data_IF_598661212178
#
_entry.id   IF_598661212178
#
_cell.length_a   1.000
_cell.length_b   1.000
_cell.length_c   1.000
_cell.angle_alpha   90.00
_cell.angle_beta   90.00
_cell.angle_gamma   90.00
#
_symmetry.space_group_name_H-M   'P 1'
#
loop_
_entity.id
_entity.type
_entity.pdbx_description
1 polymer ?
#
# COMPACT_ATOMS: atom_id res chain seq x y z
N UNK A 1 6.33 31.11 -28.41
CA UNK A 1 5.93 32.52 -28.93
C UNK A 1 4.41 32.40 -28.31
N UNK A 2 4.17 31.39 -28.41
CA UNK A 2 2.16 31.41 -27.84
C UNK A 2 1.99 32.00 -26.73
N UNK A 3 2.85 31.09 -25.54
CA UNK A 3 2.40 31.71 -24.52
C UNK A 3 2.76 33.28 -23.98
N UNK A 4 3.94 33.76 -25.05
CA UNK A 4 4.81 35.41 -25.01
C UNK A 4 3.42 36.26 -25.40
N UNK A 5 2.51 35.64 -26.54
CA UNK A 5 1.69 36.30 -26.98
C UNK A 5 0.24 36.12 -26.05
N UNK A 6 -0.09 35.22 -25.02
CA UNK A 6 -1.00 35.46 -24.31
C UNK A 6 -1.01 35.91 -22.75
N UNK A 7 0.24 36.18 -22.73
CA UNK A 7 1.01 37.48 -21.90
C UNK A 7 0.49 38.62 -21.90
N UNK A 8 1.09 39.34 -23.18
CA UNK A 8 1.23 40.48 -23.39
C UNK A 8 -0.78 40.92 -23.89
N UNK A 9 -1.44 39.82 -24.40
CA UNK A 9 -2.66 40.13 -24.38
C UNK A 9 -3.83 40.03 -22.90
N UNK A 10 -2.74 39.88 -22.20
CA UNK A 10 -3.08 39.78 -20.66
C UNK A 10 -2.30 41.17 -19.41
N UNK A 11 -1.61 41.24 -20.15
CA UNK A 11 -1.11 42.56 -19.67
C UNK A 11 -0.13 42.39 -18.62
N UNK A 12 0.71 40.88 -18.66
CA UNK A 12 1.44 39.98 -18.11
C UNK A 12 2.70 39.93 -18.74
N UNK A 13 3.58 40.40 -17.80
CA UNK A 13 4.80 40.53 -18.02
C UNK A 13 5.77 38.73 -18.10
N UNK A 14 6.30 38.89 -19.00
CA UNK A 14 6.76 37.42 -19.50
C UNK A 14 7.92 37.42 -19.51
N UNK A 15 8.68 36.76 -18.49
CA UNK A 15 9.80 36.71 -17.84
C UNK A 15 10.69 34.99 -18.46
N UNK A 16 11.60 34.92 -19.47
CA UNK A 16 12.37 34.08 -19.90
C UNK A 16 13.25 33.48 -19.25
N UNK A 17 13.81 32.74 -18.32
CA UNK A 17 14.69 32.55 -17.61
C UNK A 17 15.55 31.76 -18.16
N UNK A 18 16.62 32.19 -18.54
CA UNK A 18 17.80 31.09 -19.24
C UNK A 18 18.34 30.04 -18.46
N UNK A 19 18.11 28.73 -18.27
CA UNK A 19 18.88 27.69 -17.58
C UNK A 19 19.96 27.45 -18.20
N UNK A 20 21.40 28.11 -17.18
CA UNK A 20 22.24 27.93 -17.21
C UNK A 20 22.69 26.91 -17.01
N UNK A 21 23.14 25.68 -17.09
CA UNK A 21 23.61 24.16 -17.02
C UNK A 21 24.29 24.31 -15.80
N UNK A 22 24.79 23.22 -14.80
CA UNK A 22 25.82 23.30 -13.99
C UNK A 22 27.10 23.04 -14.88
N UNK A 23 28.02 23.69 -13.88
CA UNK A 23 29.82 22.83 -15.11
C UNK A 23 29.73 21.21 -15.30
N UNK A 24 29.92 21.10 -15.64
CA UNK A 24 30.04 19.09 -16.80
C UNK A 24 28.74 18.77 -16.53
N UNK A 25 27.52 19.44 -17.49
CA UNK A 25 26.11 19.16 -17.24
C UNK A 25 25.31 19.50 -18.52
N UNK A 26 25.03 18.53 -19.50
CA UNK A 26 24.46 19.10 -20.67
C UNK A 26 23.42 19.61 -20.51
N UNK A 27 22.84 21.37 -21.52
CA UNK A 27 21.49 21.75 -21.12
C UNK A 27 20.96 20.49 -22.00
N UNK A 28 19.57 19.97 -20.90
CA UNK A 28 17.94 19.35 -21.21
C UNK A 28 17.26 19.99 -21.13
N UNK A 29 16.78 19.83 -22.51
CA UNK A 29 15.06 20.26 -21.88
C UNK A 29 14.22 19.36 -21.74
N UNK A 30 12.91 19.90 -21.28
CA UNK A 30 11.87 18.72 -20.97
C UNK A 30 11.25 18.19 -22.11
N UNK A 31 11.39 18.53 -23.29
CA UNK A 31 11.17 17.69 -24.62
C UNK A 31 12.04 16.85 -24.99
N UNK A 32 13.94 17.06 -24.75
CA UNK A 32 14.53 16.33 -25.15
C UNK A 32 14.84 15.02 -24.21
N UNK A 33 14.23 15.14 -22.82
CA UNK A 33 14.06 14.10 -21.43
C UNK A 33 12.61 13.60 -21.94
N UNK A 34 12.23 13.80 -22.20
CA UNK A 34 10.44 12.71 -22.88
C UNK A 34 11.18 12.18 -24.30
N UNK A 35 11.97 12.82 -24.68
CA UNK A 35 11.90 12.15 -26.35
C UNK A 35 12.96 10.87 -25.78
N UNK A 36 14.27 11.23 -24.95
CA UNK A 36 15.12 10.19 -24.48
C UNK A 36 14.62 9.29 -23.44
N UNK A 37 13.00 9.36 -22.70
CA UNK A 37 12.30 8.58 -21.71
C UNK A 37 11.48 7.75 -22.65
N UNK A 38 10.93 7.90 -23.73
CA UNK A 38 10.20 6.80 -24.92
C UNK A 38 10.99 6.49 -25.86
N UNK A 39 12.07 7.21 -25.89
CA UNK A 39 13.28 5.60 -26.47
C UNK A 39 13.80 4.36 -26.02
N UNK A 40 14.36 5.28 -24.60
CA UNK A 40 14.25 3.59 -23.42
C UNK A 40 13.05 2.63 -23.25
N UNK A 41 11.78 3.72 -23.68
CA UNK A 41 10.54 2.48 -23.26
C UNK A 41 10.43 2.41 -24.01
N UNK A 42 10.51 2.34 -25.75
CA UNK A 42 10.21 1.32 -26.47
C UNK A 42 11.04 0.59 -27.22
N UNK A 43 12.49 0.43 -26.71
CA UNK A 43 13.17 -0.43 -26.66
C UNK A 43 13.32 -1.54 -25.52
N UNK A 44 12.54 -1.35 -24.19
CA UNK A 44 12.40 -2.49 -23.29
C UNK A 44 10.81 -3.02 -23.55
N UNK A 45 9.99 -1.87 -24.19
CA UNK A 45 8.65 -2.72 -24.24
C UNK A 45 8.85 -3.98 -25.60
N UNK A 46 9.99 -4.27 -26.20
CA UNK A 46 9.92 -5.50 -27.11
C UNK A 46 10.50 -6.56 -26.68
N UNK A 47 10.95 -6.50 -24.94
CA UNK A 47 11.54 -7.73 -24.55
C UNK A 47 11.12 -7.51 -22.74
N UNK A 48 10.44 -6.83 -22.17
CA UNK A 48 9.64 -7.37 -21.13
C UNK A 48 8.31 -6.87 -20.48
N UNK A 49 7.47 -7.87 -20.03
CA UNK A 49 6.66 -7.21 -19.22
C UNK A 49 7.26 -6.93 -18.11
N UNK A 50 6.84 -5.29 -17.61
CA UNK A 50 7.04 -4.62 -16.38
C UNK A 50 7.31 -5.39 -15.33
N UNK A 51 8.44 -5.84 -14.93
CA UNK A 51 8.64 -6.65 -13.46
C UNK A 51 8.02 -5.52 -12.32
N UNK A 52 7.12 -6.47 -11.47
CA UNK A 52 7.16 -5.61 -10.48
C UNK A 52 8.29 -4.98 -9.38
N UNK A 53 9.50 -5.91 -9.83
CA UNK A 53 10.69 -5.58 -8.93
C UNK A 53 11.49 -4.48 -9.38
N UNK A 54 10.80 -3.25 -9.97
CA UNK A 54 11.45 -2.10 -10.27
C UNK A 54 10.66 -1.51 -9.37
N UNK A 55 9.81 -1.75 -8.52
CA UNK A 55 9.25 -0.88 -7.42
C UNK A 55 9.27 -0.82 -6.29
N UNK A 56 10.32 -0.04 -5.34
CA UNK A 56 10.58 -0.19 -4.29
C UNK A 56 9.43 -0.36 -3.18
N UNK A 57 7.75 -0.28 -3.75
CA UNK A 57 6.80 -0.20 -2.83
C UNK A 57 6.32 -1.21 -2.08
N UNK A 58 6.05 -1.29 -1.02
CA UNK A 58 5.99 -2.55 0.08
C UNK A 58 4.72 -2.88 -0.42
N UNK A 59 4.88 -4.76 -0.40
CA UNK A 59 3.80 -5.44 -0.03
C UNK A 59 3.18 -5.92 0.96
N UNK A 60 1.95 -5.80 1.66
CA UNK A 60 1.23 -6.36 3.08
C UNK A 60 1.24 -7.68 3.52
N UNK A 61 1.50 -7.74 4.44
CA UNK A 61 1.16 -9.14 4.79
C UNK A 61 0.18 -9.15 6.02
N UNK A 62 -1.14 -10.10 5.92
CA UNK A 62 -1.90 -10.04 6.98
C UNK A 62 -1.60 -10.96 8.41
N UNK A 63 -1.64 -10.83 9.61
CA UNK A 63 -0.83 -11.72 10.28
C UNK A 63 -2.17 -11.94 11.40
N UNK A 64 -3.28 -11.59 11.39
CA UNK A 64 -4.02 -11.72 12.44
C UNK A 64 -5.25 -10.39 12.20
N UNK A 65 -6.55 -11.04 12.72
CA UNK A 65 -7.50 -9.97 12.74
C UNK A 65 -7.85 -9.64 11.40
N UNK A 66 -7.81 -10.18 10.34
CA UNK A 66 -8.64 -9.69 9.12
C UNK A 66 -10.26 -9.26 8.91
N UNK A 67 -10.29 -8.77 8.16
CA UNK A 67 -11.48 -8.18 8.11
C UNK A 67 -12.47 -7.20 9.30
N UNK A 68 -11.40 -7.14 10.77
CA UNK A 68 -12.00 -6.52 11.41
C UNK A 68 -11.84 -4.91 11.28
N UNK A 69 -11.37 -4.71 10.49
CA UNK A 69 -11.59 -3.21 9.53
C UNK A 69 -12.69 -2.77 8.62
N UNK A 70 -13.50 -3.65 8.61
CA UNK A 70 -14.60 -3.44 8.00
C UNK A 70 -15.91 -3.23 9.18
N UNK A 71 -16.75 -2.10 8.94
CA UNK A 71 -17.53 -1.44 10.19
C UNK A 71 -18.59 -2.68 9.88
N UNK A 72 -18.97 -3.55 9.45
CA UNK A 72 -19.92 -4.66 9.65
C UNK A 72 -19.09 -5.69 10.58
N UNK A 73 -18.32 -5.66 11.02
CA UNK A 73 -17.56 -7.18 11.34
C UNK A 73 -17.11 -6.58 13.05
N UNK A 74 -16.38 -4.86 12.88
CA UNK A 74 -16.02 -4.61 14.19
C UNK A 74 -17.43 -3.96 14.92
N UNK A 75 -18.35 -3.37 14.45
CA UNK A 75 -19.53 -3.33 14.88
C UNK A 75 -20.04 -4.44 15.85
N UNK A 76 -20.21 -5.42 15.51
CA UNK A 76 -20.35 -6.80 16.74
C UNK A 76 -19.22 -7.02 17.72
N UNK A 77 -17.64 -6.72 17.39
CA UNK A 77 -17.04 -6.36 18.65
C UNK A 77 -15.29 -6.03 17.84
N UNK A 78 -15.19 -4.96 19.09
CA UNK A 78 -13.89 -3.89 18.91
C UNK A 78 -12.87 -4.85 18.46
N UNK A 79 -12.01 -4.77 17.78
CA UNK A 79 -10.30 -5.44 17.79
C UNK A 79 -9.69 -5.25 16.90
N UNK A 80 -8.26 -5.91 16.56
CA UNK A 80 -6.92 -5.35 16.43
C UNK A 80 -7.14 -5.94 14.83
N UNK A 81 -6.58 -5.70 14.04
CA UNK A 81 -6.02 -6.22 12.55
C UNK A 81 -4.25 -6.19 12.67
N UNK A 82 -3.52 -7.06 12.43
CA UNK A 82 -2.32 -7.11 12.84
C UNK A 82 -1.79 -7.36 11.26
N UNK A 83 -0.76 -6.37 10.71
CA UNK A 83 -0.14 -6.45 9.60
C UNK A 83 1.32 -6.04 9.86
N UNK A 84 2.12 -6.64 8.65
CA UNK A 84 3.75 -6.39 8.67
C UNK A 84 3.51 -6.05 6.87
N UNK A 85 4.31 -5.09 6.88
CA UNK A 85 5.09 -4.11 5.94
C UNK A 85 6.08 -5.09 4.95
N UNK A 86 6.22 -5.80 3.79
CA UNK A 86 7.46 -6.59 3.77
C UNK A 86 7.99 -5.94 2.27
N UNK A 87 8.88 -5.86 2.53
CA UNK A 87 9.99 -5.43 1.52
C UNK A 87 9.93 -6.21 -0.14
N UNK A 88 9.85 -5.73 -1.24
CA UNK A 88 9.31 -6.02 -2.33
C UNK A 88 10.75 -6.97 -3.26
N UNK A 89 10.62 -7.93 -2.07
CA UNK A 89 11.80 -8.59 -2.81
C UNK A 89 11.86 -9.87 -3.65
N UNK A 90 10.30 -10.36 -4.03
CA UNK A 90 9.67 -10.96 -4.97
C UNK A 90 8.44 -10.74 -5.88
N UNK A 91 8.37 -11.46 -7.07
CA UNK A 91 7.17 -10.79 -8.07
C UNK A 91 5.79 -11.62 -7.25
N UNK A 92 5.25 -10.83 -7.24
CA UNK A 92 3.29 -10.39 -6.68
C UNK A 92 2.19 -10.80 -7.86
N UNK A 93 1.96 -11.79 -7.83
CA UNK A 93 0.97 -12.48 -8.89
C UNK A 93 -0.55 -11.78 -8.66
N UNK A 94 -0.97 -11.09 -9.59
CA UNK A 94 -2.50 -10.43 -9.02
C UNK A 94 -3.66 -11.44 -8.50
N UNK A 95 -3.95 -10.49 -7.36
CA UNK A 95 -5.37 -11.52 -7.10
C UNK A 95 -4.69 -12.30 -6.14
N UNK A 96 -3.56 -12.69 -5.45
CA UNK A 96 -3.10 -13.21 -4.67
C UNK A 96 -2.80 -12.73 -3.12
N UNK A 97 -3.88 -12.18 -2.98
CA UNK A 97 -4.58 -11.54 -1.18
C UNK A 97 -3.18 -10.52 -0.59
N UNK A 98 -1.97 -9.93 -1.03
CA UNK A 98 -1.27 -9.60 -0.18
C UNK A 98 -1.26 -7.81 -0.80
N UNK A 99 -2.41 -7.56 -0.52
CA UNK A 99 -2.96 -5.97 -1.38
C UNK A 99 -2.67 -5.20 -2.64
N UNK A 100 -2.44 -6.55 -3.19
CA UNK A 100 -2.12 -6.36 -4.65
C UNK A 100 -3.17 -5.27 -5.26
N UNK A 101 -4.55 -5.02 -5.31
CA UNK A 101 -5.05 -4.09 -6.05
C UNK A 101 -4.64 -2.39 -5.41
N UNK A 102 -5.02 -2.58 -4.23
CA UNK A 102 -4.13 -0.88 -3.25
C UNK A 102 -2.82 -0.88 -3.97
N UNK A 103 -1.61 -1.97 -3.73
CA UNK A 103 -0.34 -1.58 -4.56
C UNK A 103 -0.56 -1.17 -5.82
N UNK A 104 -1.58 -1.46 -6.72
CA UNK A 104 -1.32 -1.05 -7.82
C UNK A 104 -1.82 -0.14 -8.67
N UNK A 105 -2.74 0.48 -7.44
CA UNK A 105 -3.40 2.05 -7.51
C UNK A 105 -2.64 3.07 -7.07
N UNK A 106 -1.32 2.44 -5.89
CA UNK A 106 -0.33 3.35 -5.70
C UNK A 106 0.72 3.57 -6.54
N UNK A 107 0.83 2.21 -7.62
CA UNK A 107 1.88 2.75 -8.75
C UNK A 107 1.72 3.25 -9.20
N UNK A 108 0.58 3.60 -9.83
CA UNK A 108 0.01 4.58 -10.97
C UNK A 108 -0.18 6.08 -10.47
N UNK A 109 0.08 6.19 -8.84
CA UNK A 109 0.45 7.89 -8.76
C UNK A 109 2.16 7.62 -8.21
N UNK A 110 2.79 7.00 -7.87
CA UNK A 110 4.20 6.83 -7.72
C UNK A 110 4.54 5.46 -7.79
N UNK A 111 5.09 5.39 -9.36
CA UNK A 111 5.30 4.13 -10.13
C UNK A 111 7.01 3.80 -9.43
N UNK A 112 7.63 4.36 -8.80
CA UNK A 112 8.48 3.73 -7.93
C UNK A 112 9.09 3.70 -7.03
N UNK A 113 8.47 4.44 -6.23
CA UNK A 113 8.79 4.45 -4.39
C UNK A 113 7.85 5.51 -3.59
N UNK A 114 7.24 4.99 -2.53
CA UNK A 114 6.31 5.88 -1.40
C UNK A 114 7.43 6.98 -1.25
N UNK A 115 6.26 8.64 -1.35
CA UNK A 115 7.03 9.68 -0.81
C UNK A 115 7.32 9.80 0.56
N UNK A 116 8.44 10.34 0.93
CA UNK A 116 8.85 10.18 2.18
C UNK A 116 7.71 11.52 2.77
N UNK A 117 7.34 10.76 4.08
CA UNK A 117 6.01 11.72 4.98
C UNK A 117 5.75 11.13 5.81
N UNK A 118 5.00 11.80 6.83
CA UNK A 118 4.36 11.01 7.96
C UNK A 118 4.04 9.20 7.44
N UNK A 119 4.26 8.33 8.00
CA UNK A 119 3.55 6.66 7.39
C UNK A 119 2.25 6.35 7.40
N UNK A 120 1.63 7.25 8.71
CA UNK A 120 0.08 7.45 8.84
C UNK A 120 -0.76 8.44 7.94
N UNK A 121 -0.07 9.31 7.62
CA UNK A 121 -0.76 10.15 6.87
C UNK A 121 -0.71 9.82 5.57
N UNK A 122 0.95 9.46 5.32
CA UNK A 122 0.42 8.57 3.69
C UNK A 122 -0.63 7.46 3.70
N UNK A 123 -0.93 6.78 4.47
CA UNK A 123 -1.57 5.79 4.84
C UNK A 123 -3.35 6.16 4.65
N UNK A 124 -3.57 7.33 5.20
CA UNK A 124 -4.90 7.66 5.02
C UNK A 124 -4.98 8.56 3.67
N UNK A 125 -4.40 9.05 3.05
CA UNK A 125 -3.74 9.45 1.53
C UNK A 125 -4.57 8.08 0.61
N UNK A 126 -3.91 7.01 1.00
CA UNK A 126 -3.45 5.99 0.05
C UNK A 126 -5.29 5.35 0.07
N UNK A 127 -5.61 5.19 1.30
CA UNK A 127 -6.66 4.98 1.57
C UNK A 127 -8.51 5.51 1.10
N UNK A 128 -7.59 6.95 1.03
CA UNK A 128 -8.44 8.14 0.20
C UNK A 128 -8.67 7.44 -1.30
N UNK A 129 -7.11 7.35 -2.37
CA UNK A 129 -7.37 6.84 -3.64
C UNK A 129 -7.69 5.80 -3.47
N UNK A 130 -7.90 4.95 -2.53
CA UNK A 130 -8.35 3.53 -2.68
C UNK A 130 -9.92 3.32 -2.71
N UNK A 131 -10.29 4.09 -1.81
CA UNK A 131 -12.01 4.79 -1.78
C UNK A 131 -12.25 5.46 -2.93
N UNK A 132 -11.76 5.69 -4.18
CA UNK A 132 -12.25 7.21 -4.82
C UNK A 132 -13.67 6.97 -4.69
N UNK A 133 -14.76 7.69 -5.26
CA UNK A 133 -16.04 7.22 -5.09
C UNK A 133 -16.44 7.13 -6.46
N UNK A 134 -15.69 7.18 -7.27
CA UNK A 134 -15.73 6.63 -8.69
C UNK A 134 -15.91 4.67 -8.89
N UNK A 135 -15.73 4.31 -7.93
CA UNK A 135 -16.07 2.58 -7.68
C UNK A 135 -17.92 2.35 -7.72
N UNK A 136 -17.90 1.64 -8.81
CA UNK A 136 -18.93 1.31 -9.19
C UNK A 136 -20.38 0.49 -8.08
N UNK A 137 -19.35 -0.32 -7.38
CA UNK A 137 -20.02 -1.37 -6.32
C UNK A 137 -20.28 -0.60 -5.06
N UNK A 138 -19.98 0.65 -4.70
CA UNK A 138 -20.01 1.41 -3.57
C UNK A 138 -19.76 0.56 -2.55
N UNK A 139 -18.33 -0.25 -2.71
CA UNK A 139 -17.76 -0.84 -1.45
C UNK A 139 -16.66 -0.18 -1.36
N UNK A 140 -16.32 0.06 0.66
CA UNK A 140 -15.66 0.99 0.77
C UNK A 140 -14.52 0.04 1.46
N UNK A 141 -13.23 -0.17 1.12
CA UNK A 141 -12.09 -0.68 1.10
C UNK A 141 -11.89 -0.66 2.71
N UNK A 142 -11.80 -1.28 4.08
CA UNK A 142 -10.95 -0.48 5.00
C UNK A 142 -9.37 -0.60 4.73
N UNK A 143 -8.96 0.54 6.25
CA UNK A 143 -7.90 0.75 6.42
C UNK A 143 -6.25 -0.29 6.08
N UNK A 144 -6.85 -1.50 6.45
CA UNK A 144 -5.64 -2.42 6.91
C UNK A 144 -4.46 -2.32 5.46
N UNK A 145 -4.68 -2.24 3.81
CA UNK A 145 -4.49 -2.52 3.72
C UNK A 145 -3.19 -1.27 3.14
N UNK A 146 -3.66 -0.11 3.20
CA UNK A 146 -3.28 1.22 3.27
C UNK A 146 -2.20 1.28 4.24
N UNK A 147 -2.46 1.07 5.19
CA UNK A 147 -1.75 1.33 6.42
C UNK A 147 -0.94 0.08 6.44
N UNK A 148 -0.79 -0.91 6.31
CA UNK A 148 0.41 -2.67 6.26
C UNK A 148 1.47 -2.38 5.03
N UNK A 149 0.93 -1.37 3.67
CA UNK A 149 1.93 -0.79 3.19
C UNK A 149 2.56 0.16 3.55
N UNK A 150 1.95 1.09 3.55
CA UNK A 150 2.91 2.60 4.28
C UNK A 150 3.65 3.05 5.60
N UNK A 151 2.80 1.79 6.53
CA UNK A 151 3.95 1.64 7.76
C UNK A 151 4.94 0.84 8.36
N UNK A 152 5.99 1.44 8.21
CA UNK A 152 7.01 0.04 8.68
C UNK A 152 7.37 -0.72 9.37
N UNK A 153 7.57 -2.12 9.08
CA UNK A 153 7.76 -2.95 10.53
C UNK A 153 6.39 -3.89 10.48
N UNK A 154 6.06 -4.02 11.70
CA UNK A 154 5.02 -4.66 12.38
C UNK A 154 4.12 -3.42 12.68
N UNK A 155 3.21 -3.97 12.74
CA UNK A 155 2.06 -2.91 12.61
C UNK A 155 0.58 -3.61 13.39
N UNK A 156 -0.44 -3.07 14.31
CA UNK A 156 -1.55 -3.18 14.67
C UNK A 156 -2.37 -1.88 14.48
N UNK A 157 -3.66 -2.30 14.17
CA UNK A 157 -4.68 -1.15 14.22
C UNK A 157 -6.02 -1.78 14.74
N UNK A 158 -6.52 -0.56 15.84
CA UNK A 158 -7.82 -0.63 16.56
C UNK A 158 -9.18 -0.46 15.91
N UNK A 159 -10.43 -1.48 15.42
CA UNK A 159 -11.19 -0.89 15.05
C UNK A 159 -12.31 -0.90 15.61
N UNK A 160 -13.40 -0.16 15.68
CA UNK A 160 -14.62 0.20 16.74
C UNK A 160 -15.76 0.55 15.51
N UNK A 161 -16.22 -0.12 14.57
CA UNK A 161 -17.34 0.45 13.68
C UNK A 161 -17.01 1.65 12.82
N UNK A 162 -15.62 1.19 12.50
CA UNK A 162 -15.05 2.40 11.36
C UNK A 162 -14.18 1.99 10.66
N UNK A 163 -13.98 2.37 9.16
CA UNK A 163 -13.51 2.13 8.07
C UNK A 163 -11.84 2.38 8.45
N UNK A 164 -11.67 3.49 9.20
CA UNK A 164 -10.04 4.05 9.82
C UNK A 164 -10.00 3.97 11.25
N UNK A 165 -8.88 3.25 11.76
CA UNK A 165 -8.77 2.90 13.13
C UNK A 165 -8.55 3.73 13.96
N UNK A 166 -8.97 3.60 15.40
CA UNK A 166 -8.59 4.49 16.49
C UNK A 166 -7.90 4.83 17.03
N UNK A 167 -6.44 3.96 16.96
CA UNK A 167 -5.37 3.57 17.29
C UNK A 167 -4.70 2.41 16.52
N UNK A 168 -3.23 3.28 16.44
CA UNK A 168 -2.23 2.30 15.37
C UNK A 168 -1.11 2.38 16.18
N UNK A 169 -0.48 1.44 16.37
CA UNK A 169 0.62 0.81 16.95
C UNK A 169 1.56 -0.07 16.38
N UNK A 170 3.15 0.52 16.32
CA UNK A 170 3.92 -0.30 15.24
C UNK A 170 5.06 -0.12 16.11
N UNK A 171 5.93 -1.30 15.70
CA UNK A 171 7.33 -1.86 15.85
C UNK A 171 8.26 -1.86 14.71
N UNK A 172 9.63 -1.51 15.11
CA UNK A 172 10.33 -1.81 13.81
C UNK A 172 11.65 -2.14 14.92
N UNK A 173 11.21 -2.91 15.87
CA UNK A 173 12.08 -3.62 16.91
C UNK A 173 13.24 -4.92 15.90
N UNK A 174 14.56 -4.61 15.59
CA UNK A 174 15.30 -5.71 15.00
C UNK A 174 14.83 -7.26 15.15
N UNK A 175 14.87 -7.51 17.06
CA UNK A 175 14.55 -8.86 16.81
C UNK A 175 13.24 -9.37 16.90
N UNK A 176 12.10 -8.27 17.18
CA UNK A 176 10.43 -8.88 16.72
C UNK A 176 10.39 -9.11 15.42
N UNK A 177 11.03 -8.27 14.45
CA UNK A 177 10.97 -8.56 12.74
C UNK A 177 11.48 -10.04 12.59
N UNK A 178 13.13 -9.82 13.21
CA UNK A 178 13.88 -11.46 13.09
C UNK A 178 13.08 -12.60 13.57
N UNK A 179 12.27 -12.18 14.45
CA UNK A 179 11.71 -13.60 15.12
C UNK A 179 10.87 -14.05 14.15
N UNK A 180 9.59 -13.03 13.60
CA UNK A 180 8.63 -13.09 12.25
C UNK A 180 9.64 -13.93 10.32
N UNK A 181 10.57 -13.55 10.67
CA UNK A 181 11.27 -13.69 9.36
C UNK A 181 11.96 -15.14 9.55
N UNK A 182 12.40 -15.52 10.74
CA UNK A 182 12.83 -17.08 11.28
C UNK A 182 11.91 -17.86 10.76
N UNK A 183 10.41 -17.53 11.23
CA UNK A 183 9.40 -18.37 11.61
C UNK A 183 8.21 -18.75 10.84
N UNK A 184 8.33 -17.45 9.73
CA UNK A 184 7.00 -17.32 8.75
C UNK A 184 7.78 -18.01 7.31
N UNK A 185 6.74 -18.49 6.88
CA UNK A 185 7.22 -18.99 6.01
C UNK A 185 5.99 -18.83 4.75
N UNK A 186 6.35 -18.61 3.78
CA UNK A 186 5.47 -18.23 2.47
C UNK A 186 5.07 -19.09 1.34
N UNK A 187 4.15 -19.44 1.71
CA UNK A 187 3.21 -20.83 0.53
C UNK A 187 2.63 -19.96 -0.51
N UNK A 188 3.13 -20.12 -1.96
CA UNK A 188 2.85 -19.87 -2.91
C UNK A 188 1.36 -20.88 -3.19
N UNK A 189 -0.10 -20.15 -3.19
CA UNK A 189 -1.18 -20.67 -3.32
C UNK A 189 -1.32 -19.85 -4.66
N UNK A 190 -2.94 -20.79 -5.57
CA UNK A 190 -3.36 -20.25 -7.19
C UNK A 190 -4.33 -19.14 -6.67
N UNK A 191 -4.23 -18.24 -8.01
CA UNK A 191 -4.65 -17.48 -7.48
C UNK A 191 -6.48 -17.30 -7.29
N UNK A 192 -7.02 -16.36 -6.74
CA UNK A 192 -8.78 -16.39 -6.53
C UNK A 192 -9.40 -16.25 -8.10
N UNK A 193 -10.22 -17.47 -8.40
CA UNK A 193 -10.67 -17.10 -9.60
C UNK A 193 -11.26 -16.49 -9.79
N UNK A 194 -12.06 -16.02 -11.01
CA UNK A 194 -12.58 -14.52 -11.54
C UNK A 194 -14.18 -14.83 -10.83
N UNK A 195 -15.13 -13.87 -10.41
CA UNK A 195 -16.21 -13.77 -9.85
C UNK A 195 -16.68 -14.55 -8.55
N UNK A 196 -14.96 -15.02 -7.71
CA UNK A 196 -15.06 -15.19 -6.37
C UNK A 196 -15.30 -14.24 -5.21
N UNK A 197 -16.54 -13.56 -4.96
CA UNK A 197 -16.66 -12.76 -3.77
C UNK A 197 -16.47 -13.00 -2.39
N UNK A 198 -15.35 -12.70 -1.80
CA UNK A 198 -14.60 -12.74 -0.36
C UNK A 198 -15.72 -12.14 0.79
N UNK A 199 -16.51 -11.24 -0.07
CA UNK A 199 -17.52 -10.56 1.06
C UNK A 199 -18.77 -11.36 1.31
N UNK A 200 -19.28 -12.49 -0.17
CA UNK A 200 -20.76 -13.26 0.09
C UNK A 200 -20.61 -14.47 1.09
N UNK A 201 -21.91 -14.54 1.99
CA UNK A 201 -21.74 -15.94 2.54
C UNK A 201 -20.75 -16.23 4.17
N UNK A 202 -20.70 -14.64 4.37
CA UNK A 202 -19.91 -14.47 5.67
C UNK A 202 -20.64 -14.69 6.73
N UNK A 203 -20.55 -15.80 7.21
CA UNK A 203 -21.15 -16.38 8.90
C UNK A 203 -20.48 -15.23 9.89
N UNK A 204 -20.87 -14.04 9.97
CA UNK A 204 -20.68 -12.86 10.84
C UNK A 204 -21.49 -13.03 12.13
N UNK A 205 -21.27 -13.18 13.56
CA UNK A 205 -21.67 -13.48 14.39
C UNK A 205 -20.48 -12.61 15.63
N UNK A 206 -21.22 -12.08 16.91
CA UNK A 206 -20.43 -11.45 17.79
C UNK A 206 -19.64 -12.33 18.27
N UNK A 207 -19.94 -13.70 18.47
CA UNK A 207 -19.30 -14.54 19.16
C UNK A 207 -17.56 -15.08 18.37
N UNK A 208 -18.47 -14.82 17.23
CA UNK A 208 -16.72 -15.17 15.95
C UNK A 208 -16.04 -13.68 15.90
N UNK A 209 -16.24 -13.08 15.84
CA UNK A 209 -15.83 -11.37 15.66
C UNK A 209 -14.78 -11.19 17.23
N UNK A 210 -15.44 -11.58 18.13
CA UNK A 210 -14.94 -11.80 19.46
C UNK A 210 -13.63 -12.60 19.52
N UNK A 211 -13.60 -13.81 18.97
CA UNK A 211 -13.07 -14.96 19.13
C UNK A 211 -11.82 -14.00 17.78
N UNK A 212 -12.28 -13.37 16.71
CA UNK A 212 -10.95 -13.30 15.79
C UNK A 212 -10.58 -12.37 16.68
N UNK A 213 -10.75 -11.11 17.76
CA UNK A 213 -10.45 -9.87 18.10
C UNK A 213 -9.66 -10.28 19.50
N UNK A 214 -9.74 -11.78 20.24
CA UNK A 214 -9.00 -11.81 21.18
C UNK A 214 -7.80 -12.76 20.54
N UNK A 215 -8.24 -13.69 19.26
CA UNK A 215 -6.60 -14.16 19.02
C UNK A 215 -5.81 -13.58 17.96
N UNK A 216 -6.09 -12.10 17.67
CA UNK A 216 -5.29 -11.48 17.52
C UNK A 216 -4.57 -10.55 18.55
N UNK A 217 -5.09 -10.05 19.52
CA UNK A 217 -4.64 -9.87 21.06
C UNK A 217 -3.23 -11.04 21.22
N UNK A 218 -3.98 -12.41 21.11
CA UNK A 218 -2.61 -13.04 21.67
C UNK A 218 -1.67 -13.19 20.93
N UNK A 219 -1.76 -13.39 19.01
CA UNK A 219 -0.54 -13.04 18.33
C UNK A 219 -0.16 -12.04 17.91
N UNK A 220 -0.57 -10.69 18.80
CA UNK A 220 0.26 -9.68 18.62
C UNK A 220 1.49 -9.92 20.11
N UNK A 221 0.74 -10.18 21.25
CA UNK A 221 1.29 -10.73 22.73
C UNK A 221 2.29 -12.11 22.46
N UNK A 222 2.04 -12.69 21.64
CA UNK A 222 2.89 -13.93 21.69
C UNK A 222 3.82 -13.22 20.17
N UNK A 223 3.98 -12.36 19.59
CA UNK A 223 5.14 -12.13 18.51
C UNK A 223 5.92 -11.08 19.29
N UNK A 224 5.64 -9.99 20.11
CA UNK A 224 6.44 -9.18 21.25
C UNK A 224 7.45 -10.06 22.09
N UNK A 225 6.36 -11.05 22.67
CA UNK A 225 7.31 -12.27 23.71
C UNK A 225 8.25 -13.06 23.10
N UNK A 226 8.09 -13.46 21.41
CA UNK A 226 9.10 -14.24 20.89
C UNK A 226 8.63 -15.56 21.63
N UNK A 227 7.45 -15.50 22.09
CA UNK A 227 7.04 -17.02 21.87
C UNK A 227 5.95 -17.80 20.89
N UNK A 228 6.73 -18.76 20.52
CA UNK A 228 6.92 -19.48 19.15
C UNK A 228 5.34 -20.39 19.48
N UNK A 229 5.69 -21.11 20.23
CA UNK A 229 4.65 -22.35 20.91
C UNK A 229 3.10 -20.96 20.51
N UNK A 230 3.17 -19.94 21.51
CA UNK A 230 2.11 -19.46 21.86
C UNK A 230 1.31 -18.74 20.26
N UNK A 231 2.37 -18.18 19.25
CA UNK A 231 2.06 -17.86 18.07
C UNK A 231 2.02 -18.83 16.77
N UNK A 232 2.30 -19.99 17.70
CA UNK A 232 1.69 -21.32 16.09
C UNK A 232 0.26 -22.15 16.54
#
# INVERSE_FOLDING_TARGET
>A
EEKRRLCAERGIEYIELQRTPHAGLEARSSSSLKAALSTQQEESALNSKPSTLNSAIPTRLDIAGTWIDQPYVSMHHPGWAITISLEPTFEVRDRCGLSTSTRNKIQKIWPYKLPKMNPEMLARLVFCFENDPEREDGHISGAQDSIGICVPGLSRHYYNNNYWPKKIESTTDEMTLRFLEDHLVMVPMEPRKPGCSVVENKDITPTKVKRLADAADACWNAILSHDLEAFA
#
